data_IF_199121859643
#
_entry.id   IF_199121859643
#
_cell.length_a   1.000
_cell.length_b   1.000
_cell.length_c   1.000
_cell.angle_alpha   90.00
_cell.angle_beta   90.00
_cell.angle_gamma   90.00
#
_symmetry.space_group_name_H-M   'P 1'
#
loop_
_entity.id
_entity.type
_entity.pdbx_description
1 polymer ?
#
# COMPACT_ATOMS: atom_id res chain seq x y z
N UNK A 1 -9.73 18.45 -0.28
CA UNK A 1 -9.64 17.87 -1.38
C UNK A 1 -9.15 16.52 -1.45
N UNK A 2 -9.34 15.23 -1.23
CA UNK A 2 -8.76 14.50 -1.37
C UNK A 2 -7.91 13.96 -2.28
N UNK A 3 -6.50 14.20 -2.30
CA UNK A 3 -6.09 13.57 -3.65
C UNK A 3 -6.00 11.89 -3.57
N UNK A 4 -6.77 11.46 -4.60
CA UNK A 4 -7.21 10.08 -5.08
C UNK A 4 -5.92 9.52 -5.37
N UNK A 5 -5.40 8.75 -4.06
CA UNK A 5 -4.06 8.03 -4.80
C UNK A 5 -3.89 6.79 -5.83
N UNK A 6 -3.10 7.52 -6.91
CA UNK A 6 -3.24 6.01 -8.10
C UNK A 6 -2.33 4.83 -7.22
N UNK A 7 -3.34 3.93 -7.44
CA UNK A 7 -2.65 2.35 -7.18
C UNK A 7 -1.95 2.00 -8.23
N UNK A 8 -0.38 2.09 -8.06
CA UNK A 8 -0.49 1.18 -9.51
C UNK A 8 0.16 -0.52 -9.03
N UNK A 9 -0.29 -1.01 -9.92
CA UNK A 9 0.32 -2.55 -9.99
C UNK A 9 1.92 -2.75 -10.10
N UNK A 10 2.23 -3.33 -8.97
CA UNK A 10 3.30 -3.14 -8.78
C UNK A 10 4.68 -4.52 -9.71
N UNK A 11 3.65 -5.50 -10.35
CA UNK A 11 4.07 -6.24 -11.45
C UNK A 11 3.86 -6.18 -12.99
N UNK A 12 2.71 -5.38 -13.45
CA UNK A 12 2.69 -4.82 -15.00
C UNK A 12 3.08 -2.74 -14.87
N UNK A 13 3.03 -2.18 -13.67
CA UNK A 13 2.99 -0.53 -13.48
C UNK A 13 1.78 0.16 -13.92
N UNK A 14 0.47 -0.97 -14.28
CA UNK A 14 -1.01 -0.22 -14.85
C UNK A 14 -1.43 0.09 -13.43
N UNK A 15 -2.04 1.38 -13.62
CA UNK A 15 -3.72 1.72 -13.07
C UNK A 15 -4.57 0.60 -12.57
N UNK A 16 -4.72 0.04 -10.76
CA UNK A 16 -5.14 -0.51 -10.50
C UNK A 16 -6.91 0.36 -10.17
N UNK A 17 -7.68 -0.47 -11.10
CA UNK A 17 -8.92 0.50 -11.45
C UNK A 17 -9.98 -0.54 -10.09
N UNK A 18 -9.82 -1.35 -9.86
CA UNK A 18 -10.32 -1.98 -8.54
C UNK A 18 -9.58 -2.53 -7.23
N UNK A 19 -9.41 -1.55 -6.31
CA UNK A 19 -8.64 -2.38 -5.34
C UNK A 19 -9.46 -3.41 -4.70
N UNK A 20 -10.51 -3.74 -4.64
CA UNK A 20 -10.63 -4.85 -3.75
C UNK A 20 -10.16 -6.04 -4.65
N UNK A 21 -9.57 -5.86 -5.47
CA UNK A 21 -9.15 -7.13 -6.11
C UNK A 21 -7.77 -7.40 -6.22
N UNK A 22 -6.93 -6.52 -5.22
CA UNK A 22 -5.72 -6.52 -4.68
C UNK A 22 -5.17 -7.40 -4.10
N UNK A 23 -4.21 -7.80 -4.23
CA UNK A 23 -3.01 -9.03 -3.97
C UNK A 23 -2.37 -8.38 -3.01
N UNK A 24 -2.21 -7.75 -1.77
CA UNK A 24 -1.10 -7.20 -1.15
C UNK A 24 -0.19 -8.41 -0.55
N UNK A 25 0.83 -8.39 -0.64
CA UNK A 25 2.13 -9.11 -0.10
C UNK A 25 3.18 -8.32 0.75
N UNK A 26 3.54 -9.09 1.56
CA UNK A 26 5.16 -8.58 2.27
C UNK A 26 5.88 -8.00 1.38
N UNK A 27 6.52 -6.87 2.02
CA UNK A 27 7.91 -6.46 1.44
C UNK A 27 8.98 -7.01 1.26
N UNK A 28 9.32 -7.02 -0.21
CA UNK A 28 10.15 -8.81 -0.53
C UNK A 28 11.47 -7.32 -0.93
N UNK A 29 12.79 -7.63 -0.21
CA UNK A 29 14.33 -6.93 -0.85
C UNK A 29 14.63 -6.94 -2.40
N UNK A 30 14.04 -8.64 -2.94
CA UNK A 30 13.87 -8.99 -4.41
C UNK A 30 13.31 -8.89 -5.19
N UNK A 31 11.74 -8.13 -4.54
CA UNK A 31 10.59 -7.89 -5.77
C UNK A 31 11.12 -6.71 -6.91
N UNK A 32 11.06 -7.13 -7.99
CA UNK A 32 11.18 -6.30 -9.32
C UNK A 32 10.07 -5.75 -9.28
N UNK A 33 10.17 -4.38 -9.63
CA UNK A 33 9.02 -3.46 -9.60
C UNK A 33 8.83 -2.60 -11.00
N UNK A 34 7.72 -3.02 -11.75
CA UNK A 34 7.57 -2.57 -13.40
C UNK A 34 6.95 -0.64 -12.85
N UNK A 35 7.73 -0.04 -14.25
CA UNK A 35 7.72 1.04 -14.04
C UNK A 35 6.33 1.71 -13.56
N UNK A 36 5.75 2.72 -13.44
CA UNK A 36 4.20 3.23 -12.82
C UNK A 36 3.89 4.01 -14.37
N UNK A 37 2.90 3.69 -15.14
CA UNK A 37 2.39 3.98 -16.01
C UNK A 37 0.73 4.18 -16.15
N UNK A 38 0.32 5.43 -17.09
CA UNK A 38 -1.31 6.03 -16.96
C UNK A 38 -2.26 4.51 -17.55
N UNK A 39 -1.57 3.58 -18.35
CA UNK A 39 -2.57 2.44 -19.05
C UNK A 39 -3.30 1.52 -17.94
N UNK A 40 -4.79 1.37 -18.14
CA UNK A 40 -4.74 0.53 -16.73
C UNK A 40 -4.55 -0.88 -16.62
N UNK A 41 -3.93 -1.26 -15.62
CA UNK A 41 -3.69 -2.79 -14.95
C UNK A 41 -4.83 -4.03 -15.84
N UNK A 42 -4.13 -4.79 -16.38
CA UNK A 42 -4.80 -6.22 -16.66
C UNK A 42 -4.49 -7.06 -15.98
N UNK A 43 -3.39 -7.03 -15.08
CA UNK A 43 -3.28 -8.11 -14.39
C UNK A 43 -4.49 -8.95 -13.29
N UNK A 44 -4.63 -9.85 -13.19
CA UNK A 44 -5.22 -10.75 -12.48
C UNK A 44 -4.98 -12.06 -11.64
N UNK A 45 -4.56 -11.65 -10.19
CA UNK A 45 -4.95 -10.09 -9.30
C UNK A 45 -3.52 -9.35 -9.34
N UNK A 46 -3.94 -8.20 -9.78
CA UNK A 46 -3.21 -6.78 -9.58
C UNK A 46 -2.35 -7.08 -7.88
N UNK A 47 -0.71 -7.01 -8.24
CA UNK A 47 -0.03 -7.00 -6.69
C UNK A 47 0.38 -6.24 -6.41
N UNK A 48 0.31 -5.45 -5.17
CA UNK A 48 0.60 -4.80 -4.31
C UNK A 48 1.93 -4.97 -3.39
N UNK A 49 3.55 -4.73 -3.05
CA UNK A 49 4.07 -4.89 -2.23
C UNK A 49 3.89 -3.20 -0.59
N UNK A 50 3.10 -3.20 -0.62
CA UNK A 50 2.77 -2.73 0.65
C UNK A 50 1.88 -3.33 1.56
N UNK A 51 2.15 -2.39 2.86
CA UNK A 51 0.84 -3.03 4.06
C UNK A 51 -0.36 -2.64 3.77
N UNK A 52 -1.44 -2.78 4.12
CA UNK A 52 -2.47 -2.85 3.31
C UNK A 52 -2.82 -1.28 4.42
N UNK A 53 -3.45 -0.19 3.81
CA UNK A 53 -3.16 0.69 5.18
C UNK A 53 -3.68 0.59 5.89
N UNK A 54 -3.36 0.58 7.35
CA UNK A 54 -3.82 0.16 8.48
C UNK A 54 -4.85 1.63 8.98
N UNK A 55 -5.80 1.28 8.97
CA UNK A 55 -7.18 2.46 8.91
C UNK A 55 -6.80 2.23 10.12
N UNK A 56 -6.24 3.67 10.47
CA UNK A 56 -5.75 3.87 12.06
C UNK A 56 -6.78 3.14 12.85
N UNK A 57 -6.13 2.08 13.72
CA UNK A 57 -6.81 2.02 15.24
C UNK A 57 -5.96 3.27 16.06
N UNK A 58 -6.87 3.36 16.86
CA UNK A 58 -6.80 4.72 17.85
C UNK A 58 -6.10 3.96 19.29
N UNK A 59 -4.53 3.71 18.70
CA UNK A 59 -3.83 3.53 19.56
C UNK A 59 -2.70 4.17 19.58
N UNK A 60 -2.10 5.69 19.53
CA UNK A 60 -1.25 6.21 20.06
C UNK A 60 -1.67 6.59 21.23
N UNK A 61 -2.15 5.56 22.39
CA UNK A 61 -2.07 5.63 23.81
C UNK A 61 -1.20 5.59 24.71
N UNK A 62 -0.55 6.61 24.83
CA UNK A 62 -0.02 7.51 26.39
C UNK A 62 1.03 6.08 27.02
N UNK A 63 2.28 6.48 26.90
CA UNK A 63 3.30 6.57 28.14
C UNK A 63 3.20 8.08 28.55
N UNK A 64 2.40 8.07 29.80
CA UNK A 64 3.06 9.64 30.85
C UNK A 64 4.41 8.52 31.33
N UNK A 65 5.56 9.01 31.15
CA UNK A 65 6.59 8.42 32.02
C UNK A 65 6.99 9.22 32.79
N UNK A 66 6.47 9.57 33.80
CA UNK A 66 6.59 10.10 35.42
C UNK A 66 7.51 9.34 35.87
N UNK A 67 9.10 9.38 36.13
CA UNK A 67 10.01 9.49 37.03
C UNK A 67 11.15 9.96 37.04
N UNK A 68 11.29 11.34 37.55
CA UNK A 68 11.51 11.09 39.22
C UNK A 68 13.36 10.40 39.16
N UNK A 69 13.93 11.58 39.20
CA UNK A 69 15.15 11.82 39.79
C UNK A 69 15.37 12.96 39.84
#
# INVERSE_FOLDING_TARGET
MGTMSQIHCHFCGGIIQDATKIEYRPPRASAQFAMPHTAPCTCAPPVVYEHPPVLGGPDDDQTPDGEAA
#
